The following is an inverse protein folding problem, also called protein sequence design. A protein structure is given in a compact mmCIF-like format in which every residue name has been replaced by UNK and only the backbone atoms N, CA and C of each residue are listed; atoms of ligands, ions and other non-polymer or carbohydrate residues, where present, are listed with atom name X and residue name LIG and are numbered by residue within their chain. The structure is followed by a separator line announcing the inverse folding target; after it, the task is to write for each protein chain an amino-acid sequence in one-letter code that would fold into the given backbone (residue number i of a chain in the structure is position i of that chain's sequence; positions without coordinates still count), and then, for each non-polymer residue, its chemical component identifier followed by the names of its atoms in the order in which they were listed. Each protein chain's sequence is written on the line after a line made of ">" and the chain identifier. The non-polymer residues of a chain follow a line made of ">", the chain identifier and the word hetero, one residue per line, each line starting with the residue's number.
data_IF_349208119239
#
_entry.id   IF_349208119239
#
_cell.length_a   1.000
_cell.length_b   1.000
_cell.length_c   1.000
_cell.angle_alpha   90.00
_cell.angle_beta   90.00
_cell.angle_gamma   90.00
#
_symmetry.space_group_name_H-M   'P 1'
#
loop_
_entity.id
_entity.type
_entity.pdbx_description
1 polymer ?
#
# COMPACT_ATOMS: atom_id res chain seq x y z
N UNK A 1 5.09 -12.29 27.12
CA UNK A 1 3.89 -11.46 28.18
C UNK A 1 3.86 -11.45 29.80
N UNK A 2 4.67 -12.34 30.21
CA UNK A 2 4.94 -11.85 32.03
C UNK A 2 5.89 -11.02 32.63
N UNK A 3 6.26 -10.36 31.46
CA UNK A 3 7.82 -9.17 31.74
C UNK A 3 7.11 -7.56 31.40
N UNK A 4 6.14 -7.60 30.69
CA UNK A 4 5.47 -5.94 30.65
C UNK A 4 4.57 -6.01 31.37
N UNK A 5 3.75 -7.09 32.71
CA UNK A 5 3.16 -6.32 33.74
C UNK A 5 3.83 -5.92 34.65
N UNK A 6 4.65 -6.14 35.19
CA UNK A 6 5.88 -5.82 36.23
C UNK A 6 6.05 -4.28 35.87
N UNK A 7 6.48 -3.24 34.65
CA UNK A 7 6.69 -1.74 34.72
C UNK A 7 5.85 -1.37 34.91
N UNK A 8 4.34 -1.60 34.75
CA UNK A 8 3.60 -0.88 35.05
C UNK A 8 2.46 -1.08 36.17
N UNK A 9 2.60 -2.25 36.86
CA UNK A 9 2.67 -2.07 38.63
C UNK A 9 3.71 -1.34 39.11
N UNK A 10 4.79 -0.96 38.76
CA UNK A 10 5.59 -0.21 39.38
C UNK A 10 5.27 1.12 39.24
N UNK A 11 5.02 2.07 38.43
CA UNK A 11 4.21 3.27 37.59
C UNK A 11 3.50 3.51 38.09
N UNK A 12 2.18 2.75 38.62
CA UNK A 12 0.74 2.99 39.50
C UNK A 12 1.04 3.10 40.57
N UNK A 13 2.00 2.13 41.23
CA UNK A 13 2.71 2.23 42.68
C UNK A 13 3.17 3.67 42.97
N UNK A 14 4.18 3.64 41.86
CA UNK A 14 5.20 5.24 42.01
C UNK A 14 3.68 6.28 42.67
N UNK A 15 3.12 6.09 41.37
CA UNK A 15 1.56 7.58 41.60
C UNK A 15 0.81 7.55 42.67
N UNK A 16 0.84 6.35 43.18
CA UNK A 16 0.39 5.98 44.43
C UNK A 16 0.77 6.90 45.37
N UNK A 17 1.68 5.81 45.98
CA UNK A 17 2.57 6.19 47.14
C UNK A 17 3.02 7.92 46.53
N UNK A 18 3.05 8.34 45.57
CA UNK A 18 3.33 10.27 45.58
C UNK A 18 2.07 11.06 46.02
N UNK A 19 0.70 10.48 45.76
CA UNK A 19 -0.38 10.35 46.17
C UNK A 19 -1.16 10.65 47.65
N UNK A 20 0.08 9.40 48.26
CA UNK A 20 -0.33 8.90 50.28
C UNK A 20 0.67 9.93 50.85
N UNK A 21 1.89 9.54 50.18
CA UNK A 21 2.88 10.86 50.84
C UNK A 21 2.82 12.47 51.04
N UNK A 22 1.67 12.72 49.61
CA UNK A 22 1.19 14.50 49.20
C UNK A 22 -0.09 14.58 51.30
N UNK A 23 -0.78 13.57 51.56
CA UNK A 23 -1.43 13.75 52.28
C UNK A 23 -1.27 14.20 53.63
N UNK A 24 0.36 14.50 53.99
CA UNK A 24 0.80 14.65 55.25
C UNK A 24 1.14 15.89 55.35
N UNK A 25 0.92 16.68 53.75
CA UNK A 25 1.85 18.12 53.30
C UNK A 25 0.64 19.11 53.76
N UNK A 26 0.65 20.22 54.91
CA UNK A 26 0.32 20.77 55.19
C UNK A 26 -0.42 22.84 54.21
N UNK A 27 0.40 21.85 52.58
CA UNK A 27 0.33 23.30 51.78
C UNK A 27 -0.11 23.06 50.53
N UNK A 28 -1.32 21.38 50.71
CA UNK A 28 -2.05 21.43 49.66
C UNK A 28 -3.54 21.08 49.61
N UNK A 29 -4.32 22.44 49.83
CA UNK A 29 -5.63 22.61 49.63
C UNK A 29 -6.63 21.70 48.84
N UNK A 30 -7.71 21.73 48.97
CA UNK A 30 -8.41 20.63 48.27
C UNK A 30 -9.26 20.64 47.35
N UNK A 31 -8.88 22.14 46.82
CA UNK A 31 -9.14 22.65 45.38
C UNK A 31 -7.76 21.87 44.55
N UNK A 32 -6.56 22.13 45.12
CA UNK A 32 -5.35 21.64 44.17
C UNK A 32 -5.18 20.70 43.66
N UNK A 33 -5.70 19.48 44.27
CA UNK A 33 -5.37 18.10 44.37
C UNK A 33 -6.43 17.84 43.09
N UNK A 34 -8.05 18.23 43.05
CA UNK A 34 -9.12 18.24 41.95
C UNK A 34 -8.49 18.62 40.74
N UNK A 35 -7.73 19.94 41.11
CA UNK A 35 -7.04 20.51 39.88
C UNK A 35 -5.82 19.29 39.02
N UNK A 36 -5.23 18.88 39.76
CA UNK A 36 -4.02 17.90 39.30
C UNK A 36 -4.82 16.81 38.63
N UNK A 37 -5.74 16.16 39.23
CA UNK A 37 -6.70 14.97 39.08
C UNK A 37 -7.08 15.21 37.29
N UNK A 38 -8.21 16.64 37.19
CA UNK A 38 -8.68 17.25 35.94
C UNK A 38 -7.49 17.20 34.96
N UNK A 39 -6.31 17.98 35.93
CA UNK A 39 -5.46 18.26 34.32
C UNK A 39 -4.65 16.73 33.94
N UNK A 40 -4.66 15.79 34.85
CA UNK A 40 -4.08 14.62 34.50
C UNK A 40 -5.25 13.76 33.71
N UNK A 41 -6.82 14.00 34.05
CA UNK A 41 -7.33 13.41 33.31
C UNK A 41 -7.61 13.96 31.45
N UNK A 42 -7.62 15.33 31.51
CA UNK A 42 -7.16 15.82 30.21
C UNK A 42 -6.44 15.81 29.95
N UNK A 43 -5.03 15.68 30.07
CA UNK A 43 -3.56 14.97 29.22
C UNK A 43 -3.49 12.98 29.00
N UNK A 44 -4.46 12.67 29.86
CA UNK A 44 -4.05 11.22 29.45
C UNK A 44 -5.72 11.52 28.34
N UNK A 45 -6.46 11.98 28.19
CA UNK A 45 -7.43 11.98 27.25
C UNK A 45 -6.71 12.18 26.13
N UNK A 46 -6.37 13.21 26.13
CA UNK A 46 -5.53 13.89 24.83
C UNK A 46 -4.45 13.60 24.33
N UNK A 47 -3.72 12.60 25.14
CA UNK A 47 -2.64 11.51 24.57
C UNK A 47 -3.31 10.64 23.96
N UNK A 48 -4.42 9.67 24.38
CA UNK A 48 -5.20 8.66 24.12
C UNK A 48 -5.95 8.93 22.54
N UNK A 49 -6.63 10.22 22.38
CA UNK A 49 -7.17 11.13 21.06
C UNK A 49 -5.69 11.35 20.17
N UNK A 50 -4.40 11.79 20.62
CA UNK A 50 -3.12 12.07 20.03
C UNK A 50 -2.56 10.74 19.55
N UNK A 51 -2.91 9.73 20.14
CA UNK A 51 -2.72 8.20 20.17
C UNK A 51 -3.32 7.94 18.79
N UNK A 52 -4.50 8.48 18.59
CA UNK A 52 -5.14 7.79 17.44
C UNK A 52 -4.37 7.90 16.16
N UNK A 53 -3.62 7.13 15.58
CA UNK A 53 -3.64 6.84 14.22
C UNK A 53 -2.87 7.62 13.60
N UNK A 54 -1.76 7.24 13.64
CA UNK A 54 -0.56 8.04 11.77
C UNK A 54 -1.06 7.01 10.77
N UNK A 55 -2.50 7.09 10.67
CA UNK A 55 -2.51 6.57 9.14
C UNK A 55 -1.44 6.72 8.20
N UNK A 56 -0.75 5.82 7.67
CA UNK A 56 -0.12 5.98 6.20
C UNK A 56 -0.79 5.59 5.10
N UNK A 57 -1.66 4.94 5.86
CA UNK A 57 -3.20 4.38 4.47
C UNK A 57 -4.22 5.06 4.27
N UNK A 58 -4.62 5.25 3.07
CA UNK A 58 -5.89 5.14 2.89
C UNK A 58 -6.65 4.19 2.87
N UNK A 59 -7.81 4.08 3.40
CA UNK A 59 -8.70 2.68 3.32
C UNK A 59 -9.00 1.68 2.39
N UNK A 60 -9.60 2.95 1.28
CA UNK A 60 -9.67 2.54 -0.31
C UNK A 60 -8.78 1.34 -1.14
N UNK A 61 -7.19 2.52 -0.92
CA UNK A 61 -5.87 1.25 -1.41
C UNK A 61 -5.79 0.06 -0.87
N UNK A 62 -5.82 0.25 0.42
CA UNK A 62 -5.72 -1.16 1.29
C UNK A 62 -6.68 -1.80 0.86
N UNK A 63 -7.99 -1.49 0.71
CA UNK A 63 -8.76 -2.47 0.45
C UNK A 63 -8.74 -3.23 -1.75
N UNK A 64 -8.07 -2.31 -2.30
CA UNK A 64 -7.49 -2.44 -3.81
C UNK A 64 -6.44 -3.44 -3.83
N UNK A 65 -5.32 -3.33 -2.52
CA UNK A 65 -4.45 -3.75 -2.92
C UNK A 65 -4.36 -5.13 -1.75
N UNK A 66 -5.62 -5.42 -1.38
CA UNK A 66 -5.78 -6.21 0.25
C UNK A 66 -4.94 -6.63 0.96
N UNK A 67 -4.28 -5.30 1.62
CA UNK A 67 -3.63 -5.26 2.18
C UNK A 67 -4.89 -5.22 3.90
N UNK A 68 -4.55 -6.01 4.51
CA UNK A 68 -5.72 -6.47 5.85
C UNK A 68 -5.09 -6.16 6.74
N UNK A 69 -3.37 -5.79 7.06
CA UNK A 69 -2.79 -5.74 8.35
C UNK A 69 -1.81 -4.84 7.55
N UNK A 70 -1.16 -3.92 8.38
CA UNK A 70 -0.02 -2.87 8.19
C UNK A 70 0.76 -2.50 9.48
N UNK A 71 2.39 -2.73 9.45
CA UNK A 71 3.25 -2.66 10.57
C UNK A 71 3.96 -1.24 10.54
N UNK A 72 3.28 -0.87 11.74
CA UNK A 72 4.11 0.98 11.38
C UNK A 72 5.41 0.81 11.94
N UNK A 73 6.33 2.00 11.70
CA UNK A 73 8.05 1.90 12.37
C UNK A 73 8.07 2.00 13.78
N UNK A 74 6.72 2.39 14.26
CA UNK A 74 7.20 2.33 15.94
C UNK A 74 6.29 0.50 16.09
N UNK A 75 6.66 0.11 15.48
CA UNK A 75 6.31 -1.71 16.18
C UNK A 75 4.32 -1.62 16.26
N UNK A 76 3.78 -0.97 15.73
CA UNK A 76 2.10 -0.79 15.79
C UNK A 76 1.58 -1.61 14.91
N UNK A 77 0.58 -2.62 15.03
CA UNK A 77 -0.10 -3.47 13.85
C UNK A 77 -1.54 -3.05 13.89
N UNK A 78 -1.60 -2.32 12.86
CA UNK A 78 -2.91 -1.81 12.19
C UNK A 78 -3.30 -2.96 11.37
N UNK A 79 -4.62 -3.39 11.40
CA UNK A 79 -5.46 -4.13 10.91
C UNK A 79 -6.20 -3.82 10.47
N UNK A 80 -6.78 -3.95 8.74
CA UNK A 80 -8.11 -3.36 8.14
C UNK A 80 -8.88 -4.59 7.63
N UNK A 81 -10.11 -3.89 6.95
CA UNK A 81 -11.45 -4.95 6.17
C UNK A 81 -10.94 -4.96 4.88
N UNK A 82 -9.92 -5.52 4.60
CA UNK A 82 -9.46 -5.82 2.96
C UNK A 82 -10.27 -7.19 2.68
N UNK A 83 -10.25 -7.22 1.07
CA UNK A 83 -11.04 -8.50 0.56
C UNK A 83 -9.34 -9.59 0.14
N UNK A 84 -9.54 -10.56 0.21
CA UNK A 84 -8.58 -11.88 -0.48
C UNK A 84 -8.15 -10.97 -1.91
N UNK A 85 -7.18 -11.18 -2.13
CA UNK A 85 -5.94 -11.26 -3.15
C UNK A 85 -6.79 -11.10 -4.69
N UNK A 86 -6.95 -12.22 -4.63
CA UNK A 86 -7.92 -12.12 -5.57
C UNK A 86 -9.88 -12.10 -5.63
N UNK A 87 -10.81 -11.17 -6.47
CA UNK A 87 -11.67 -11.10 -6.74
C UNK A 87 -12.28 -11.51 -7.55
N UNK A 88 -13.59 -12.00 -7.56
CA UNK A 88 -14.49 -12.08 -8.97
C UNK A 88 -15.11 -10.94 -9.18
N UNK A 89 -15.60 -10.08 -10.70
CA UNK A 89 -16.00 -8.92 -10.77
C UNK A 89 -16.83 -9.47 -11.67
N UNK A 90 -17.98 -8.74 -12.03
CA UNK A 90 -18.90 -9.08 -13.14
C UNK A 90 -18.73 -8.65 -14.33
N UNK A 91 -17.85 -8.17 -14.53
CA UNK A 91 -17.85 -7.20 -15.83
C UNK A 91 -16.29 -6.81 -16.09
N UNK A 92 -15.31 -6.17 -16.87
CA UNK A 92 -14.36 -5.51 -17.28
C UNK A 92 -14.41 -4.01 -16.49
N UNK A 93 -13.29 -3.62 -16.29
CA UNK A 93 -12.90 -1.93 -15.44
C UNK A 93 -14.13 -1.35 -16.34
N UNK A 94 -14.52 -0.34 -15.52
CA UNK A 94 -15.64 0.29 -16.48
C UNK A 94 -14.84 1.88 -16.96
N UNK A 95 -15.15 2.09 -18.50
CA UNK A 95 -14.65 3.09 -19.35
C UNK A 95 -14.72 4.30 -18.61
N UNK A 96 -14.41 4.61 -17.88
CA UNK A 96 -14.31 6.01 -17.04
C UNK A 96 -13.46 7.37 -18.00
N UNK A 97 -13.26 8.47 -18.22
CA UNK A 97 -12.16 9.45 -18.12
C UNK A 97 -11.66 9.50 -16.83
N UNK A 98 -10.41 9.46 -16.62
CA UNK A 98 -9.26 10.16 -15.71
C UNK A 98 -9.47 11.51 -15.63
N UNK A 99 -10.66 11.79 -14.17
CA UNK A 99 -10.99 13.09 -13.98
C UNK A 99 -10.61 13.15 -12.23
N UNK A 100 -10.19 12.57 -11.36
CA UNK A 100 -9.23 12.92 -10.47
C UNK A 100 -8.49 11.31 -10.00
N UNK A 101 -8.00 11.39 -8.22
CA UNK A 101 -7.13 10.42 -8.03
C UNK A 101 -7.99 9.70 -6.72
N UNK A 102 -9.71 9.64 -6.79
CA UNK A 102 -10.66 9.50 -6.04
C UNK A 102 -11.28 8.33 -7.04
N UNK A 103 -11.91 8.61 -8.40
CA UNK A 103 -11.91 8.30 -9.30
C UNK A 103 -11.30 7.21 -10.20
N UNK A 104 -9.95 7.14 -9.83
CA UNK A 104 -9.07 5.75 -9.98
C UNK A 104 -9.30 5.19 -8.67
N UNK A 105 -9.06 5.32 -7.78
CA UNK A 105 -9.37 4.39 -6.84
C UNK A 105 -10.95 3.48 -6.77
N UNK A 106 -11.94 4.60 -7.08
CA UNK A 106 -13.21 3.21 -7.51
C UNK A 106 -13.27 2.82 -8.07
N UNK A 107 -12.39 3.07 -9.34
CA UNK A 107 -12.67 2.49 -10.75
C UNK A 107 -11.81 0.75 -10.26
N UNK A 108 -10.85 1.17 -9.65
CA UNK A 108 -10.11 -0.21 -9.34
C UNK A 108 -11.09 -1.16 -7.90
N UNK A 109 -11.63 -0.29 -7.52
CA UNK A 109 -12.33 -0.72 -6.19
C UNK A 109 -13.56 -1.56 -6.95
N UNK A 110 -14.04 -0.89 -8.06
CA UNK A 110 -15.27 -1.15 -8.93
C UNK A 110 -16.70 -0.73 -7.84
N UNK A 111 -16.17 0.41 -7.02
CA UNK A 111 -17.81 0.86 -6.51
C UNK A 111 -17.13 2.60 -6.16
N UNK A 112 -18.12 3.24 -6.06
CA UNK A 112 -18.01 4.73 -5.42
C UNK A 112 -18.47 4.86 -4.14
N UNK A 113 -17.56 5.56 -3.92
CA UNK A 113 -17.11 5.45 -2.06
C UNK A 113 -16.89 7.12 -1.78
N UNK A 114 -16.38 7.81 -2.97
CA UNK A 114 -16.14 9.11 -1.87
C UNK A 114 -17.16 10.61 -3.20
N UNK A 115 -17.35 11.36 -1.97
CA UNK A 115 -17.80 12.04 -2.87
C UNK A 115 -16.75 13.44 -3.10
N UNK A 116 -16.57 13.46 -4.38
CA UNK A 116 -15.69 14.91 -4.97
C UNK A 116 -16.59 15.74 -5.51
N UNK A 117 -16.15 16.51 -3.99
CA UNK A 117 -17.07 18.03 -4.35
C UNK A 117 -16.19 19.07 -5.20
N UNK A 118 -16.63 20.16 -5.54
CA UNK A 118 -16.05 20.99 -6.09
C UNK A 118 -15.42 21.94 -4.55
N UNK A 119 -14.58 22.94 -5.25
CA UNK A 119 -14.11 23.69 -4.02
C UNK A 119 -13.59 25.23 -4.57
N UNK A 120 -13.48 25.91 -3.71
CA UNK A 120 -13.19 27.60 -3.71
C UNK A 120 -11.87 27.48 -2.78
N UNK A 121 -10.71 27.91 -3.55
CA UNK A 121 -9.58 28.35 -2.81
C UNK A 121 -9.30 30.07 -2.48
N UNK A 122 -8.85 30.09 -1.44
CA UNK A 122 -8.52 31.37 -1.61
C UNK A 122 -6.77 31.78 -0.86
N UNK A 123 -6.33 32.32 -1.38
CA UNK A 123 -5.25 32.95 -0.74
C UNK A 123 -5.16 34.29 0.39
N UNK A 124 -4.96 33.16 1.68
CA UNK A 124 -5.35 34.53 2.62
C UNK A 124 -3.93 35.55 2.96
N UNK A 125 -2.80 34.73 2.57
CA UNK A 125 -0.98 35.29 2.73
C UNK A 125 -0.52 34.47 1.78
N UNK A 126 0.83 34.82 1.38
CA UNK A 126 2.31 34.23 0.55
C UNK A 126 2.45 32.99 1.47
N UNK A 127 2.09 31.98 0.71
CA UNK A 127 2.15 30.36 0.68
C UNK A 127 0.90 30.13 2.01
N UNK A 128 -0.06 30.53 2.65
CA UNK A 128 -1.19 30.72 3.20
C UNK A 128 -1.95 30.13 2.48
N UNK A 129 -3.31 29.56 2.12
CA UNK A 129 -4.33 29.05 2.11
C UNK A 129 -5.27 28.18 2.28
N UNK A 130 -6.75 28.69 1.92
CA UNK A 130 -7.71 27.81 2.42
C UNK A 130 -8.33 27.47 1.20
N UNK A 131 -9.13 26.22 1.22
CA UNK A 131 -10.02 25.69 0.52
C UNK A 131 -11.57 25.31 1.32
N UNK A 132 -12.53 25.84 0.53
CA UNK A 132 -13.88 26.24 1.07
C UNK A 132 -14.54 24.93 0.11
N UNK A 133 -15.01 23.76 0.91
CA UNK A 133 -15.94 22.79 0.18
C UNK A 133 -17.16 22.86 1.34
N UNK A 134 -17.83 21.47 0.07
CA UNK A 134 -19.22 21.17 0.94
C UNK A 134 -18.94 19.20 1.06
N UNK A 135 -19.08 18.35 1.86
CA UNK A 135 -19.47 16.78 1.92
C UNK A 135 -20.41 16.60 2.61
N UNK A 136 -20.99 15.60 2.86
CA UNK A 136 -21.79 14.74 3.51
C UNK A 136 -21.24 14.75 4.92
N UNK A 137 -22.10 15.25 5.73
CA UNK A 137 -21.79 14.82 7.10
C UNK A 137 -21.23 13.18 7.26
N UNK A 138 -20.18 13.70 8.34
CA UNK A 138 -19.48 12.25 8.85
C UNK A 138 -18.25 11.07 7.88
N UNK A 139 -18.51 12.26 6.91
CA UNK A 139 -17.48 11.50 6.02
C UNK A 139 -15.69 11.18 6.05
N UNK A 140 -15.61 10.97 5.72
CA UNK A 140 -13.94 10.95 6.13
C UNK A 140 -13.17 11.98 5.10
N UNK A 141 -12.65 13.00 5.03
CA UNK A 141 -11.98 14.19 4.25
C UNK A 141 -10.52 13.54 3.94
N UNK A 142 -10.44 13.28 2.14
CA UNK A 142 -9.11 13.27 2.35
C UNK A 142 -8.49 14.32 1.27
N UNK A 143 -7.23 14.91 1.28
CA UNK A 143 -7.07 16.02 0.40
C UNK A 143 -5.53 15.09 -0.48
N UNK A 144 -5.86 15.64 -2.03
CA UNK A 144 -4.74 15.25 -2.51
C UNK A 144 -4.17 16.07 -3.65
N UNK A 145 -3.09 16.61 -3.11
CA UNK A 145 -2.01 17.68 -3.88
C UNK A 145 -0.90 17.06 -4.08
N UNK A 146 -0.93 16.27 -4.82
CA UNK A 146 0.70 15.63 -4.91
C UNK A 146 2.32 16.25 -5.20
N UNK A 147 1.71 17.30 -6.08
CA UNK A 147 2.67 18.68 -6.04
C UNK A 147 3.11 20.11 -5.31
N UNK A 148 2.71 19.69 -4.47
CA UNK A 148 2.62 20.47 -3.23
C UNK A 148 3.04 20.28 -1.80
N UNK A 149 4.06 20.74 -1.77
CA UNK A 149 5.20 20.68 -0.56
C UNK A 149 4.69 21.68 0.55
N UNK A 150 4.17 21.16 2.42
CA UNK A 150 4.14 22.45 3.08
C UNK A 150 3.43 21.00 3.73
N UNK A 151 1.92 21.99 4.49
CA UNK A 151 1.22 21.39 5.11
C UNK A 151 -0.62 21.15 5.27
N UNK A 152 -1.33 20.70 5.16
CA UNK A 152 -2.94 21.16 5.63
C UNK A 152 -3.76 20.31 7.05
N UNK A 153 -4.61 21.19 6.84
CA UNK A 153 -5.53 20.35 8.06
C UNK A 153 -6.96 20.56 8.00
N UNK A 154 -7.49 20.20 8.46
CA UNK A 154 -9.21 20.25 8.65
C UNK A 154 -9.18 21.80 9.45
N UNK A 155 -9.98 22.88 9.13
CA UNK A 155 -10.18 23.49 10.59
C UNK A 155 -10.50 23.20 12.18
N UNK A 156 -9.70 23.37 12.81
CA UNK A 156 -9.48 22.66 13.96
C UNK A 156 -8.94 21.48 14.06
N UNK A 157 -8.58 20.92 13.24
CA UNK A 157 -7.75 19.59 13.14
C UNK A 157 -6.36 19.70 12.99
N UNK A 158 -5.88 18.27 13.13
CA UNK A 158 -4.19 18.49 13.12
C UNK A 158 -3.54 18.42 11.63
N UNK A 159 -2.47 19.16 11.83
CA UNK A 159 -1.60 19.45 10.87
C UNK A 159 -0.94 18.02 9.94
N UNK A 160 -1.05 17.51 8.97
CA UNK A 160 -0.72 16.90 7.69
C UNK A 160 0.47 17.04 6.90
N UNK A 161 1.17 16.53 7.16
CA UNK A 161 2.64 16.72 6.08
C UNK A 161 2.22 16.43 4.69
N UNK A 162 2.67 17.78 4.14
CA UNK A 162 2.68 17.83 2.62
C UNK A 162 4.22 17.51 2.20
N UNK A 163 4.67 16.19 1.78
CA UNK A 163 6.03 15.59 1.68
C UNK A 163 6.77 16.34 -0.17
N UNK A 164 5.72 16.93 -0.87
CA UNK A 164 6.19 17.35 -1.89
C UNK A 164 7.01 18.11 -2.64
N UNK A 165 8.39 17.47 -3.23
CA UNK A 165 9.65 18.23 -3.17
C UNK A 165 9.80 18.19 -4.52
N UNK A 166 10.68 19.53 -5.32
CA UNK A 166 11.22 19.99 -6.25
C UNK A 166 12.67 20.19 -6.48
N UNK A 167 13.82 19.43 -5.82
CA UNK A 167 14.89 20.00 -6.10
C UNK A 167 15.91 19.30 -7.61
N UNK A 168 16.73 20.10 -7.78
CA UNK A 168 17.81 19.18 -9.03
C UNK A 168 17.52 17.95 -8.57
N UNK A 169 17.70 16.86 -9.83
CA UNK A 169 17.69 15.23 -9.75
C UNK A 169 16.46 14.51 -8.62
N UNK A 170 15.70 15.28 -8.24
CA UNK A 170 14.85 14.55 -6.81
C UNK A 170 13.60 15.58 -6.71
N UNK A 171 12.39 14.59 -7.50
CA UNK A 171 11.29 15.10 -7.09
C UNK A 171 10.37 14.24 -6.51
N UNK A 172 9.72 14.47 -5.52
CA UNK A 172 8.74 13.95 -4.44
C UNK A 172 7.24 14.36 -4.62
N UNK A 173 6.25 13.25 -4.69
CA UNK A 173 5.14 13.70 -4.58
C UNK A 173 4.60 13.88 -3.50
N UNK A 174 3.85 14.13 -2.95
CA UNK A 174 2.71 14.32 -1.61
C UNK A 174 2.06 13.20 -1.53
N UNK A 175 2.08 12.35 -1.06
CA UNK A 175 0.27 11.03 -0.73
C UNK A 175 -0.71 11.87 -0.69
N UNK A 176 -1.71 11.45 -0.77
CA UNK A 176 -2.94 11.79 -0.77
C UNK A 176 -3.29 11.61 0.78
N UNK A 177 -3.70 12.61 1.55
CA UNK A 177 -3.42 12.59 3.09
C UNK A 177 -4.96 12.40 3.62
N UNK A 178 -5.42 12.19 4.97
CA UNK A 178 -6.54 11.92 5.47
C UNK A 178 -6.25 13.23 6.61
N UNK A 179 -7.46 14.38 6.47
CA UNK A 179 -7.66 15.76 7.02
C UNK A 179 -8.57 15.14 8.30
N UNK A 180 -9.12 14.22 8.47
CA UNK A 180 -10.32 14.08 9.59
C UNK A 180 -11.77 14.28 8.86
N UNK A 181 -12.63 13.93 10.31
CA UNK A 181 -13.96 14.04 9.75
C UNK A 181 -14.71 15.29 9.65
N UNK A 182 -15.55 15.19 8.31
CA UNK A 182 -16.52 16.31 8.19
C UNK A 182 -17.77 16.73 9.10
N UNK A 183 -17.61 18.14 9.28
CA UNK A 183 -18.08 18.74 10.58
C UNK A 183 -19.94 18.44 10.64
N UNK A 184 -20.54 18.57 11.41
CA UNK A 184 -22.04 18.69 11.65
C UNK A 184 -22.65 19.56 10.41
N UNK A 185 -21.77 20.45 10.15
CA UNK A 185 -22.22 21.99 9.16
C UNK A 185 -22.22 21.30 7.84
N UNK A 186 -21.62 20.26 7.45
CA UNK A 186 -21.09 19.96 5.92
C UNK A 186 -20.25 20.69 5.35
N UNK A 187 -19.68 21.65 5.87
CA UNK A 187 -18.75 22.48 5.83
C UNK A 187 -17.89 22.42 6.00
N UNK A 188 -16.80 21.95 4.77
CA UNK A 188 -15.06 21.86 4.92
C UNK A 188 -14.32 22.53 4.41
N UNK A 189 -13.87 23.39 5.96
CA UNK A 189 -12.65 24.05 5.40
C UNK A 189 -11.34 23.50 5.71
N UNK A 190 -10.02 23.81 5.20
CA UNK A 190 -8.81 23.29 5.10
C UNK A 190 -7.95 24.39 5.25
N UNK A 191 -7.42 24.58 6.11
CA UNK A 191 -6.10 25.59 6.25
C UNK A 191 -4.75 24.49 5.16
N UNK A 192 -4.02 25.41 4.65
CA UNK A 192 -2.75 25.09 3.88
C UNK A 192 -1.66 25.70 4.11
N UNK A 193 -0.56 25.63 4.84
CA UNK A 193 0.76 26.49 4.58
C UNK A 193 1.80 25.60 3.54
N UNK A 194 1.75 26.77 2.25
CA UNK A 194 2.63 25.99 1.41
C UNK A 194 3.84 26.21 1.05
N UNK A 195 5.35 25.58 1.21
CA UNK A 195 6.98 25.76 0.92
C UNK A 195 7.11 26.58 0.16
N UNK A 196 6.38 26.50 -1.37
CA UNK A 196 6.52 27.17 -2.77
C UNK A 196 5.27 27.70 -3.46
N UNK A 197 4.83 28.58 -3.50
CA UNK A 197 3.53 29.28 -4.49
C UNK A 197 3.13 28.13 -5.56
N UNK A 198 2.16 27.73 -5.61
CA UNK A 198 1.70 26.57 -6.29
C UNK A 198 1.56 27.52 -7.48
N UNK A 199 2.80 27.31 -8.84
CA UNK A 199 2.69 27.78 -9.58
C UNK A 199 1.52 26.80 -11.01
N UNK A 200 0.54 27.47 -11.09
CA UNK A 200 -0.84 27.44 -11.70
C UNK A 200 -1.82 27.61 -11.03
N UNK A 201 -3.13 27.68 -12.09
CA UNK A 201 -4.66 27.12 -11.48
C UNK A 201 -5.13 26.14 -10.59
N UNK A 202 -5.56 26.59 -9.52
CA UNK A 202 -5.72 24.97 -8.79
C UNK A 202 -7.36 24.78 -9.71
N UNK A 203 -7.07 23.58 -10.04
CA UNK A 203 -7.76 22.90 -10.43
C UNK A 203 -9.74 22.64 -9.27
N UNK A 204 -10.50 23.57 -9.71
CA UNK A 204 -11.58 23.82 -9.02
C UNK A 204 -12.63 22.43 -8.25
N UNK A 205 -11.59 21.05 -8.62
CA UNK A 205 -12.36 20.28 -8.95
C UNK A 205 -11.46 18.70 -8.58
N UNK A 206 -11.72 17.38 -7.76
CA UNK A 206 -10.59 16.32 -7.88
C UNK A 206 -8.98 16.23 -7.04
N UNK A 207 -9.43 17.79 -6.09
CA UNK A 207 -8.51 17.56 -4.79
C UNK A 207 -8.88 17.01 -4.05
N UNK A 208 -10.32 17.03 -3.62
CA UNK A 208 -10.70 16.81 -2.44
C UNK A 208 -11.85 15.61 -2.48
N UNK A 209 -11.98 14.72 -2.06
CA UNK A 209 -12.65 13.42 -1.47
C UNK A 209 -13.20 13.08 -0.45
N UNK A 210 -14.24 12.48 -0.30
CA UNK A 210 -15.24 12.64 1.34
C UNK A 210 -15.28 10.98 0.99
N UNK A 211 -15.18 10.36 2.01
CA UNK A 211 -15.51 9.27 1.83
C UNK A 211 -16.21 8.74 3.04
N UNK A 212 -17.17 7.95 2.36
CA UNK A 212 -18.51 7.33 2.98
C UNK A 212 -17.85 5.68 3.38
N UNK A 213 -17.54 5.70 4.45
CA UNK A 213 -16.86 4.54 5.14
C UNK A 213 -17.91 3.16 5.38
N UNK A 214 -19.49 3.51 5.02
CA UNK A 214 -20.54 3.22 4.96
C UNK A 214 -20.41 1.85 3.44
N UNK A 215 -20.53 2.62 2.27
CA UNK A 215 -20.25 2.59 1.21
C UNK A 215 -18.95 2.08 1.22
N UNK A 216 -18.15 2.23 1.48
CA UNK A 216 -16.56 1.26 1.71
C UNK A 216 -16.50 0.16 2.18
N UNK A 217 -17.30 -0.63 2.90
CA UNK A 217 -17.16 -1.25 3.86
C UNK A 217 -18.32 -2.22 3.55
N UNK A 218 -19.57 -1.90 2.42
CA UNK A 218 -20.00 -2.62 1.93
C UNK A 218 -19.22 -2.82 0.22
N UNK A 219 -18.87 -2.23 -0.14
CA UNK A 219 -18.12 -2.57 -1.23
C UNK A 219 -16.94 -3.90 -0.71
N UNK A 220 -16.21 -3.74 0.37
CA UNK A 220 -15.37 -4.63 0.50
C UNK A 220 -16.07 -5.80 0.99
N UNK A 221 -17.41 -6.22 1.24
CA UNK A 221 -18.05 -7.19 2.14
C UNK A 221 -18.17 -7.83 0.41
N UNK A 222 -19.14 -7.12 -0.41
CA UNK A 222 -19.44 -7.71 -1.64
C UNK A 222 -17.90 -8.37 -2.42
N UNK A 223 -16.83 -7.58 -1.89
CA UNK A 223 -15.61 -8.34 -2.70
C UNK A 223 -15.20 -9.81 -1.92
N UNK A 224 -15.03 -9.68 -0.53
CA UNK A 224 -14.86 -11.03 0.37
C UNK A 224 -15.94 -12.00 -0.22
N UNK A 225 -17.29 -11.56 -0.68
CA UNK A 225 -18.44 -12.53 -1.07
C UNK A 225 -18.36 -13.15 -2.57
N UNK A 226 -17.68 -12.85 -2.79
CA UNK A 226 -16.76 -13.12 -4.37
C UNK A 226 -15.71 -13.26 -4.93
N UNK A 227 -15.00 -13.13 -4.02
CA UNK A 227 -13.62 -13.09 -4.01
C UNK A 227 -12.79 -14.79 -4.01
N UNK A 228 -11.97 -15.20 -3.85
CA UNK A 228 -10.90 -16.35 -3.79
C UNK A 228 -11.59 -16.77 -2.04
N UNK A 229 -11.03 -18.10 -2.08
CA UNK A 229 -11.17 -18.76 -0.87
C UNK A 229 -9.89 -19.10 -0.31
N UNK A 230 -9.28 -19.24 -0.96
CA UNK A 230 -7.59 -20.02 -0.79
C UNK A 230 -7.06 -19.37 -1.65
N UNK A 231 -5.72 -18.34 -1.38
CA UNK A 231 -4.85 -18.13 -2.58
C UNK A 231 -3.84 -18.26 -2.02
N UNK A 232 -2.29 -18.75 -2.84
CA UNK A 232 -0.68 -18.82 -2.39
C UNK A 232 -0.24 -18.47 -3.55
N UNK A 233 0.29 -17.10 -2.90
CA UNK A 233 1.28 -15.67 -3.51
C UNK A 233 2.48 -16.51 -3.43
N UNK A 234 3.41 -16.69 -4.06
CA UNK A 234 5.01 -16.56 -4.16
C UNK A 234 5.81 -16.03 -4.55
N UNK A 235 7.08 -15.92 -4.93
CA UNK A 235 7.97 -14.90 -5.46
C UNK A 235 7.54 -14.52 -6.85
N UNK A 236 6.90 -15.79 -7.47
CA UNK A 236 6.53 -15.11 -8.97
C UNK A 236 5.14 -16.24 -9.47
N UNK A 237 4.58 -16.53 -8.50
CA UNK A 237 3.16 -17.24 -8.55
C UNK A 237 2.20 -16.83 -7.53
N UNK A 238 0.86 -16.95 -8.46
CA UNK A 238 -0.48 -16.42 -7.63
C UNK A 238 -1.33 -17.85 -8.04
N UNK A 239 -1.75 -18.42 -7.15
CA UNK A 239 -2.86 -19.36 -7.07
C UNK A 239 -3.68 -18.97 -6.13
N UNK A 240 -4.98 -19.02 -7.04
CA UNK A 240 -6.04 -18.78 -6.00
C UNK A 240 -7.36 -19.83 -6.90
N UNK A 241 -7.79 -20.52 -5.65
CA UNK A 241 -9.69 -21.04 -5.57
C UNK A 241 -10.15 -20.29 -5.23
N UNK A 242 -11.34 -20.19 -6.59
CA UNK A 242 -12.29 -19.47 -6.57
C UNK A 242 -13.85 -20.19 -5.83
N UNK A 243 -14.92 -19.47 -5.66
CA UNK A 243 -16.08 -20.37 -5.46
C UNK A 243 -16.50 -20.77 -6.52
N UNK A 244 -17.41 -22.37 -6.12
CA UNK A 244 -18.07 -22.86 -7.39
C UNK A 244 -19.23 -21.68 -8.09
N UNK A 245 -19.18 -21.62 -9.44
CA UNK A 245 -19.75 -20.99 -10.19
C UNK A 245 -19.45 -19.81 -10.42
N UNK A 246 -17.69 -19.13 -10.01
CA UNK A 246 -17.58 -18.17 -10.08
C UNK A 246 -17.39 -17.34 -11.94
N UNK A 247 -17.90 -16.49 -12.26
CA UNK A 247 -17.99 -16.10 -13.83
C UNK A 247 -17.71 -14.43 -13.85
N UNK A 248 -17.04 -14.31 -14.69
CA UNK A 248 -16.91 -12.88 -14.84
C UNK A 248 -15.70 -12.55 -15.55
N UNK A 249 -14.76 -11.43 -14.26
CA UNK A 249 -13.35 -11.13 -14.65
C UNK A 249 -13.07 -11.88 -13.18
N UNK A 250 -11.81 -12.12 -13.08
CA UNK A 250 -10.69 -12.39 -11.86
C UNK A 250 -9.98 -11.09 -11.65
N UNK A 251 -9.72 -10.67 -10.89
CA UNK A 251 -9.24 -9.31 -10.25
C UNK A 251 -7.85 -9.40 -9.71
N UNK A 252 -6.84 -9.70 -10.02
CA UNK A 252 -5.63 -9.86 -8.37
C UNK A 252 -4.82 -8.88 -8.72
N UNK A 253 -4.91 -8.38 -7.17
CA UNK A 253 -4.49 -7.48 -6.15
C UNK A 253 -3.19 -7.08 -6.61
N UNK A 254 -2.27 -7.32 -7.55
CA UNK A 254 -0.94 -6.92 -8.47
C UNK A 254 -0.79 -6.59 -9.61
N UNK A 255 -0.09 -5.85 -9.80
CA UNK A 255 0.34 -4.67 -10.95
C UNK A 255 0.30 -5.66 -12.39
N UNK A 256 -0.46 -5.11 -13.33
CA UNK A 256 -0.67 -5.70 -14.98
C UNK A 256 0.64 -5.41 -15.42
N UNK A 257 1.97 -6.38 -15.40
CA UNK A 257 3.27 -5.89 -16.02
C UNK A 257 3.45 -6.92 -17.04
N UNK A 258 4.17 -6.46 -18.11
CA UNK A 258 4.61 -7.63 -19.18
C UNK A 258 5.11 -9.07 -18.58
N UNK A 259 4.99 -10.22 -18.94
CA UNK A 259 5.43 -11.08 -18.14
C UNK A 259 4.82 -12.11 -17.40
N UNK A 260 3.36 -11.45 -16.90
CA UNK A 260 2.43 -12.74 -16.80
C UNK A 260 1.79 -13.38 -17.51
N UNK A 261 1.40 -14.51 -17.13
CA UNK A 261 1.21 -15.92 -17.95
C UNK A 261 -0.11 -16.33 -16.70
N UNK A 262 -1.17 -16.90 -17.55
CA UNK A 262 -2.41 -17.15 -16.30
C UNK A 262 -3.00 -18.25 -16.79
N UNK A 263 -3.26 -19.49 -16.51
CA UNK A 263 -4.20 -20.78 -16.65
C UNK A 263 -5.64 -20.29 -15.43
N UNK A 264 -6.82 -21.08 -16.52
CA UNK A 264 -7.71 -21.52 -15.92
C UNK A 264 -8.15 -22.74 -15.83
N UNK A 265 -8.38 -23.57 -14.29
CA UNK A 265 -8.71 -24.86 -14.38
C UNK A 265 -7.48 -25.99 -14.94
N UNK A 266 -5.89 -25.06 -14.74
CA UNK A 266 -4.96 -25.79 -15.28
C UNK A 266 -5.24 -26.17 -16.88
N UNK A 267 -5.74 -25.69 -17.69
CA UNK A 267 -5.80 -25.69 -18.98
C UNK A 267 -4.51 -24.07 -19.45
N UNK A 268 -4.77 -24.03 -20.47
CA UNK A 268 -4.14 -23.22 -22.03
C UNK A 268 -3.83 -21.99 -20.89
N UNK A 269 -1.91 -21.72 -20.72
CA UNK A 269 -1.88 -20.49 -20.64
C UNK A 269 -2.23 -19.35 -21.49
N UNK A 270 -2.53 -18.02 -20.86
CA UNK A 270 -2.76 -17.15 -21.90
C UNK A 270 -2.39 -15.95 -21.21
N UNK A 271 -2.18 -15.16 -22.11
CA UNK A 271 -1.37 -13.70 -21.09
C UNK A 271 -2.81 -12.81 -21.14
N UNK A 272 -2.67 -12.49 -19.71
CA UNK A 272 -3.81 -12.20 -18.61
C UNK A 272 -4.11 -10.33 -19.40
N UNK A 273 -5.31 -9.70 -19.06
CA UNK A 273 -5.56 -8.74 -19.60
C UNK A 273 -4.76 -7.98 -18.15
N UNK A 274 -5.83 -6.25 -18.11
CA UNK A 274 -5.66 -5.19 -17.21
C UNK A 274 -6.77 -4.85 -16.57
N UNK A 275 -7.25 -5.00 -15.33
CA UNK A 275 -8.07 -4.19 -14.62
C UNK A 275 -7.96 -3.12 -14.21
N UNK A 276 -8.43 -1.85 -14.91
CA UNK A 276 -7.48 -0.50 -14.10
C UNK A 276 -6.21 -0.26 -13.90
N UNK A 277 -5.53 -1.21 -14.03
CA UNK A 277 -3.94 -1.20 -13.78
C UNK A 277 -3.65 -2.71 -12.88
N UNK A 278 -4.22 -3.23 -12.62
CA UNK A 278 -4.37 -5.08 -12.06
C UNK A 278 -4.32 -5.63 -13.44
N UNK A 279 -3.84 -6.58 -12.32
CA UNK A 279 -3.73 -7.58 -13.27
C UNK A 279 -5.29 -8.61 -13.34
N UNK A 280 -5.39 -8.70 -14.70
CA UNK A 280 -7.11 -9.68 -14.87
C UNK A 280 -6.86 -11.07 -15.58
N UNK A 281 -7.81 -11.67 -15.35
CA UNK A 281 -8.10 -13.31 -15.75
C UNK A 281 -9.76 -13.00 -16.85
N UNK A 282 -10.17 -13.05 -18.05
CA UNK A 282 -11.50 -13.62 -17.69
C UNK A 282 -11.97 -14.77 -17.78
N UNK A 283 -12.99 -14.82 -16.99
CA UNK A 283 -14.12 -16.11 -16.76
C UNK A 283 -14.92 -16.39 -17.56
N UNK A 284 -14.87 -17.33 -18.96
CA UNK A 284 -16.24 -16.68 -19.91
C UNK A 284 -17.32 -18.00 -19.50
N UNK A 285 -16.93 -18.95 -18.84
CA UNK A 285 -17.37 -20.25 -18.03
C UNK A 285 -17.18 -20.14 -16.93
N UNK A 286 -17.97 -20.79 -15.83
CA UNK A 286 -17.96 -20.94 -14.03
C UNK A 286 -16.46 -21.70 -13.96
N UNK A 287 -15.45 -21.02 -13.24
CA UNK A 287 -13.85 -21.53 -12.88
C UNK A 287 -13.98 -21.63 -11.61
N UNK A 288 -13.10 -22.64 -11.40
CA UNK A 288 -12.89 -22.89 -9.80
C UNK A 288 -11.13 -22.73 -9.52
N UNK A 289 -10.71 -22.32 -10.51
CA UNK A 289 -9.05 -22.12 -10.25
C UNK A 289 -8.28 -21.24 -11.26
N UNK A 290 -7.86 -20.11 -10.49
CA UNK A 290 -6.81 -19.55 -11.25
C UNK A 290 -5.19 -19.03 -10.89
N UNK A 291 -4.83 -19.46 -12.13
CA UNK A 291 -3.19 -19.52 -11.78
C UNK A 291 -2.21 -18.68 -12.47
N UNK A 292 -1.24 -17.86 -11.95
CA UNK A 292 -0.71 -17.35 -12.29
C UNK A 292 0.96 -17.17 -12.28
N UNK A 293 1.97 -17.03 -13.61
CA UNK A 293 3.25 -16.86 -12.98
C UNK A 293 3.77 -15.85 -13.77
N UNK A 294 4.83 -15.26 -13.36
CA UNK A 294 5.67 -14.50 -13.60
C UNK A 294 6.52 -14.86 -14.33
N UNK A 295 7.14 -14.35 -15.86
CA UNK A 295 8.23 -14.97 -16.04
C UNK A 295 8.81 -13.89 -17.06
N UNK A 296 9.59 -13.02 -16.52
CA UNK A 296 10.34 -11.77 -16.59
C UNK A 296 10.54 -11.83 -17.96
N UNK A 297 10.46 -10.75 -19.11
CA UNK A 297 10.84 -10.61 -20.27
C UNK A 297 12.36 -10.60 -20.52
N UNK A 298 12.83 -11.34 -21.52
CA UNK A 298 14.08 -11.32 -21.73
C UNK A 298 14.63 -12.62 -21.39
N UNK A 299 13.97 -13.20 -20.00
CA UNK A 299 14.90 -13.92 -19.27
C UNK A 299 15.03 -16.05 -19.97
N UNK A 300 14.34 -15.99 -21.22
CA UNK A 300 14.40 -16.66 -21.96
C UNK A 300 15.88 -16.79 -22.89
N UNK A 301 15.71 -15.70 -23.41
CA UNK A 301 16.72 -15.55 -24.34
C UNK A 301 18.27 -14.81 -23.47
N UNK A 302 17.66 -14.88 -22.38
CA UNK A 302 19.39 -14.65 -21.30
C UNK A 302 20.11 -15.95 -21.27
N UNK A 303 19.20 -16.71 -20.85
CA UNK A 303 19.47 -18.34 -20.50
C UNK A 303 20.02 -18.92 -21.74
N UNK A 304 19.46 -18.92 -22.97
CA UNK A 304 19.71 -19.55 -24.16
C UNK A 304 21.33 -19.04 -24.57
N UNK A 305 21.32 -17.51 -24.51
CA UNK A 305 22.94 -16.79 -24.62
C UNK A 305 23.35 -17.48 -23.74
N UNK A 306 23.42 -17.35 -22.34
CA UNK A 306 24.30 -17.99 -21.05
C UNK A 306 25.10 -19.41 -21.48
N UNK A 307 23.47 -20.29 -21.48
CA UNK A 307 24.09 -21.70 -21.78
C UNK A 307 24.65 -22.03 -22.93
N UNK A 308 24.53 -21.20 -24.56
CA UNK A 308 25.67 -21.30 -25.49
C UNK A 308 26.72 -21.11 -24.87
N UNK A 309 26.92 -19.69 -24.69
CA UNK A 309 28.24 -19.59 -24.25
C UNK A 309 28.65 -20.41 -23.02
N UNK A 310 28.29 -21.19 -21.93
CA UNK A 310 28.87 -21.74 -21.52
C UNK A 310 29.38 -23.38 -22.54
N UNK A 311 28.26 -23.63 -23.26
CA UNK A 311 28.76 -24.82 -23.97
C UNK A 311 30.00 -24.52 -24.88
N UNK A 312 30.24 -23.57 -25.41
CA UNK A 312 31.17 -22.68 -26.45
C UNK A 312 32.37 -22.75 -25.46
N UNK A 313 32.48 -22.20 -24.60
CA UNK A 313 33.52 -22.56 -23.47
C UNK A 313 34.16 -23.76 -22.83
N UNK A 314 33.11 -24.88 -22.56
CA UNK A 314 33.11 -26.05 -21.96
C UNK A 314 33.79 -26.86 -23.69
N UNK A 315 33.41 -26.66 -24.68
CA UNK A 315 33.94 -27.13 -25.71
C UNK A 315 35.20 -26.85 -26.06
N UNK A 316 35.81 -25.43 -26.09
CA UNK A 316 37.13 -24.93 -25.87
C UNK A 316 38.37 -25.82 -24.78
N UNK A 317 37.37 -25.74 -23.87
CA UNK A 317 38.35 -26.45 -22.58
C UNK A 317 38.37 -27.74 -22.99
N UNK A 318 37.62 -28.68 -23.45
CA UNK A 318 37.66 -30.03 -23.84
C UNK A 318 38.88 -30.33 -25.15
N UNK A 319 38.18 -29.29 -25.92
CA UNK A 319 39.75 -29.56 -27.17
C UNK A 319 40.97 -29.16 -26.90
N UNK A 320 40.90 -27.87 -25.87
CA UNK A 320 42.24 -27.77 -25.13
C UNK A 320 43.14 -28.98 -24.43
N UNK A 321 42.41 -29.91 -23.86
CA UNK A 321 43.03 -30.57 -22.75
C UNK A 321 42.97 -32.25 -23.68
N UNK A 322 42.30 -32.73 -25.22
CA UNK A 322 42.63 -33.80 -25.62
C UNK A 322 43.96 -33.27 -26.71
N UNK A 323 44.31 -32.06 -27.03
CA UNK A 323 45.37 -31.86 -27.45
C UNK A 323 46.29 -31.83 -26.80
N UNK A 324 46.62 -31.85 -25.15
CA UNK A 324 47.42 -32.13 -24.60
C UNK A 324 47.80 -33.59 -23.83
N UNK A 325 47.23 -34.91 -24.67
CA UNK A 325 47.57 -35.87 -24.55
C UNK A 325 48.75 -36.21 -25.13
N UNK A 326 50.13 -36.37 -24.79
CA UNK A 326 51.58 -36.91 -25.47
C UNK A 326 50.95 -38.27 -25.96
N UNK A 327 51.69 -38.13 -27.57
CA UNK A 327 52.15 -39.47 -27.99
C UNK A 327 52.83 -40.08 -27.42
N UNK A 328 52.61 -40.97 -26.23
CA UNK A 328 53.79 -41.74 -25.56
C UNK A 328 53.11 -43.20 -26.62
N UNK A 329 54.41 -43.32 -27.44
CA UNK A 329 55.12 -44.61 -27.74
C UNK A 329 55.40 -44.43 -29.41
N UNK A 330 56.53 -44.11 -29.41
CA UNK A 330 57.70 -45.23 -30.35
C UNK A 330 59.41 -45.04 -29.74
N UNK A 331 59.28 -45.85 -28.73
CA UNK A 331 60.62 -46.01 -28.67
C UNK A 331 61.05 -48.08 -28.95
N UNK A 332 61.93 -48.02 -29.54
CA UNK A 332 62.72 -48.83 -30.61
C UNK A 332 62.91 -48.73 -32.01
N UNK A 333 64.19 -49.66 -32.14
CA UNK A 333 65.53 -50.82 -31.83
C UNK A 333 67.05 -49.82 -32.61
N UNK A 334 67.30 -50.22 -32.33
CA UNK A 334 67.79 -51.89 -33.08
C UNK A 334 68.33 -52.90 -32.05
N UNK A 335 68.50 -54.22 -32.49
CA UNK A 335 69.28 -55.68 -32.34
C UNK A 335 70.63 -55.81 -32.63
N UNK A 336 71.11 -56.87 -31.91
CA UNK A 336 72.21 -57.50 -31.72
C UNK A 336 73.14 -57.68 -33.07
N UNK A 337 74.41 -57.48 -32.63
CA UNK A 337 75.21 -58.32 -34.02
C UNK A 337 76.35 -59.19 -32.77
N UNK A 338 76.76 -59.98 -33.31
CA UNK A 338 77.78 -61.47 -32.82
C UNK A 338 78.30 -61.86 -34.09
N UNK A 339 79.67 -61.79 -33.61
CA UNK A 339 80.30 -62.44 -35.06
C UNK A 339 81.07 -61.24 -35.24
#
# INVERSE_FOLDING_TARGET
>A
MRRARSRWAGAAALLVTLALISQGSPFLTSGSVGMLAAAGGLTIAVMLTLWLIRRLGNPVTDAIFSIGAAMHRDDDLTRADAPPLVTVRPGPAPDAPFTSAYGLQERLLGAQVYDVPAYRGSLVAPGLLTLKARCPVESTVFLNFPQVGGQARLAGGEWQALTASRRPRTTTSSKMVELGKTPVSGEVLIDMQVVAAVRGAITPRGALGCLDTTKLATAVSGLRATGATHVEAGGRSISATLRPGSAGVAVIAAPALPGWLCARDGGKTEKPTSFGGLLSVSLPVPTERVSCEYLPPGLRIGLAAGGGALLITLALVLAARSRKRPSASAEEPPTQGAN
#
